data_IF_059844585457
#
_entry.id   IF_059844585457
#
_cell.length_a   1.000
_cell.length_b   1.000
_cell.length_c   1.000
_cell.angle_alpha   90.00
_cell.angle_beta   90.00
_cell.angle_gamma   90.00
#
_symmetry.space_group_name_H-M   'P 1'
#
loop_
_entity.id
_entity.type
_entity.pdbx_description
1 polymer ?
#
# COMPACT_ATOMS: atom_id res chain seq x y z
N UNK A 1 8.24 4.37 10.19
CA UNK A 1 7.18 4.27 9.82
C UNK A 1 7.06 3.02 9.08
N UNK A 2 7.49 3.17 7.70
CA UNK A 2 6.95 2.13 6.42
C UNK A 2 8.14 1.20 6.82
N UNK A 3 9.43 1.22 7.43
CA UNK A 3 9.80 0.08 7.59
C UNK A 3 9.23 -0.75 8.10
N UNK A 4 8.99 -0.28 9.81
CA UNK A 4 7.57 -1.01 10.45
C UNK A 4 6.83 -1.90 9.86
N UNK A 5 6.07 -1.07 9.52
CA UNK A 5 4.62 -1.76 8.74
C UNK A 5 4.89 -3.39 7.54
N UNK A 6 5.50 -2.88 6.88
CA UNK A 6 6.54 -3.81 5.92
C UNK A 6 7.04 -5.11 7.07
N UNK A 7 7.91 -4.84 7.94
CA UNK A 7 8.67 -6.34 8.93
C UNK A 7 6.63 -6.72 9.52
N UNK A 8 5.80 -5.90 9.94
CA UNK A 8 4.91 -6.10 10.68
C UNK A 8 3.64 -7.25 9.44
N UNK A 9 3.87 -6.63 8.15
CA UNK A 9 2.29 -7.40 7.38
C UNK A 9 2.99 -8.05 6.01
N UNK A 10 4.51 -8.34 6.16
CA UNK A 10 5.15 -8.87 5.03
C UNK A 10 4.69 -7.88 3.87
N UNK A 11 4.59 -6.21 3.76
CA UNK A 11 4.22 -5.55 2.79
C UNK A 11 4.77 -6.12 1.37
N UNK A 12 6.14 -5.67 1.31
CA UNK A 12 6.59 -5.74 -0.21
C UNK A 12 7.34 -6.95 -0.21
N UNK A 13 7.37 -7.36 -1.63
CA UNK A 13 7.99 -8.39 -1.91
C UNK A 13 9.89 -7.68 -2.04
N UNK A 14 10.19 -8.92 -2.05
CA UNK A 14 12.18 -8.44 -1.84
C UNK A 14 12.49 -7.67 -3.14
N UNK A 15 12.00 -7.53 -4.35
CA UNK A 15 12.00 -6.86 -5.78
C UNK A 15 11.71 -5.37 -5.44
N UNK A 16 11.05 -4.94 -4.33
CA UNK A 16 10.60 -3.77 -3.96
C UNK A 16 11.08 -3.22 -2.40
N UNK A 17 11.91 -1.64 -3.13
CA UNK A 17 12.29 -1.51 -1.28
C UNK A 17 11.04 -0.57 -0.81
N UNK A 18 11.58 -0.47 0.88
CA UNK A 18 10.82 0.47 1.23
C UNK A 18 10.86 1.85 0.48
N UNK A 19 12.10 2.36 0.66
CA UNK A 19 12.42 3.56 -0.41
C UNK A 19 12.14 4.05 -1.79
N UNK A 20 11.34 2.65 -2.51
CA UNK A 20 10.67 2.72 -3.43
C UNK A 20 9.48 3.42 -3.40
N UNK A 21 8.58 2.26 -2.27
CA UNK A 21 7.08 2.90 -2.21
C UNK A 21 6.96 4.13 -1.56
N UNK A 22 8.01 4.57 -0.52
CA UNK A 22 7.82 5.94 0.01
C UNK A 22 8.42 6.58 -0.91
N UNK A 23 8.94 6.68 -1.86
CA UNK A 23 9.24 7.87 -3.29
C UNK A 23 7.93 8.26 -4.23
N UNK A 24 7.05 6.92 -4.82
CA UNK A 24 6.53 6.82 -5.12
C UNK A 24 5.17 7.55 -4.27
N UNK A 25 4.66 7.24 -2.53
CA UNK A 25 3.89 8.21 -1.98
C UNK A 25 3.55 9.10 -2.16
N UNK A 26 5.21 10.12 -2.00
CA UNK A 26 5.36 11.46 -1.90
C UNK A 26 5.33 12.20 -3.37
N UNK A 27 4.93 11.13 -4.21
CA UNK A 27 4.59 11.70 -6.06
C UNK A 27 3.13 12.05 -5.44
N UNK A 28 3.14 13.14 -6.54
CA UNK A 28 1.30 13.45 -7.13
C UNK A 28 0.93 12.65 -8.06
N UNK A 29 1.62 12.04 -8.89
CA UNK A 29 1.55 11.34 -10.12
C UNK A 29 2.36 10.32 -9.79
N UNK A 30 1.67 9.00 -9.84
CA UNK A 30 2.49 7.78 -9.98
C UNK A 30 2.66 6.98 -11.20
N UNK A 31 2.28 7.34 -12.56
CA UNK A 31 2.47 7.15 -13.74
C UNK A 31 4.12 7.48 -14.11
N UNK A 32 4.73 8.24 -13.91
CA UNK A 32 6.08 9.26 -13.49
C UNK A 32 7.37 8.16 -12.69
N UNK A 33 6.99 7.14 -11.71
CA UNK A 33 7.48 7.05 -11.57
C UNK A 33 8.12 5.14 -12.04
N UNK A 34 9.80 5.52 -12.23
CA UNK A 34 10.11 4.19 -12.76
C UNK A 34 9.81 2.34 -12.10
N UNK A 35 9.96 3.19 -10.98
CA UNK A 35 9.69 1.90 -10.07
C UNK A 35 8.06 0.71 -10.14
N UNK A 36 8.22 -0.72 -10.19
CA UNK A 36 7.33 -1.25 -9.97
C UNK A 36 7.16 -1.53 -8.40
N UNK A 37 5.87 -1.73 -7.84
CA UNK A 37 5.49 -1.75 -6.30
C UNK A 37 4.97 -3.39 -6.07
N UNK A 38 6.05 -4.23 -5.97
CA UNK A 38 5.42 -5.38 -5.78
C UNK A 38 4.92 -5.77 -4.13
N UNK A 39 4.08 -6.20 -4.26
CA UNK A 39 3.03 -6.43 -2.60
C UNK A 39 3.32 -8.01 -2.12
N UNK A 40 3.49 -8.53 -1.17
CA UNK A 40 3.49 -9.27 -0.31
C UNK A 40 2.61 -9.47 0.34
N UNK A 41 2.11 -8.53 1.02
CA UNK A 41 0.87 -8.95 1.85
C UNK A 41 -0.61 -9.25 1.30
N UNK A 42 -1.86 -9.65 1.88
CA UNK A 42 -2.84 -10.20 1.61
C UNK A 42 -3.73 -8.71 0.96
N UNK A 43 -4.40 -8.42 0.08
CA UNK A 43 -4.98 -7.53 -0.86
C UNK A 43 -5.74 -7.11 0.37
N UNK A 44 -6.60 -7.75 1.28
CA UNK A 44 -7.36 -6.72 2.74
C UNK A 44 -6.57 -6.09 3.21
N UNK A 45 -5.41 -6.51 3.88
CA UNK A 45 -4.37 -5.76 4.70
C UNK A 45 -3.54 -4.57 3.86
N UNK A 46 -3.51 -4.69 2.68
CA UNK A 46 -3.17 -3.58 1.77
C UNK A 46 -4.26 -2.26 1.98
N UNK A 47 -5.41 -2.48 1.34
CA UNK A 47 -6.48 -1.91 1.54
C UNK A 47 -7.20 -1.17 2.41
N UNK A 48 -6.82 -1.73 3.36
CA UNK A 48 -6.77 -1.23 5.07
C UNK A 48 -5.47 -0.18 5.10
N UNK A 49 -4.64 -0.44 4.60
CA UNK A 49 -3.46 0.59 4.86
C UNK A 49 -3.36 1.75 3.85
N UNK A 50 -4.05 1.63 2.74
CA UNK A 50 -4.47 2.48 1.89
C UNK A 50 -5.55 3.33 2.72
N UNK A 51 -6.52 2.91 3.30
CA UNK A 51 -7.26 3.81 3.80
C UNK A 51 -6.86 4.62 4.84
N UNK A 52 -5.37 4.02 5.54
CA UNK A 52 -4.91 4.80 6.81
C UNK A 52 -3.91 5.93 6.62
N UNK A 53 -3.38 5.88 5.22
CA UNK A 53 -2.12 6.32 4.93
C UNK A 53 -2.84 7.66 3.87
N UNK A 54 -4.02 8.02 3.36
CA UNK A 54 -5.06 8.20 3.06
C UNK A 54 -4.83 9.92 3.59
N UNK A 55 -5.00 10.24 5.10
CA UNK A 55 -4.92 11.44 5.50
C UNK A 55 -3.06 11.87 5.44
N UNK A 56 -2.49 11.08 5.21
CA UNK A 56 -0.78 12.13 4.85
C UNK A 56 -0.46 11.79 3.39
N UNK A 57 -0.70 10.81 2.62
CA UNK A 57 -0.85 10.65 1.54
C UNK A 57 -1.77 11.19 0.93
N UNK A 58 -2.52 12.05 0.43
CA UNK A 58 -4.10 12.36 -0.36
C UNK A 58 -3.87 11.69 -1.28
N UNK A 59 -2.89 11.86 -2.65
CA UNK A 59 -2.88 11.14 -3.65
C UNK A 59 -2.73 9.68 -4.10
N UNK A 60 -2.81 9.34 -2.99
CA UNK A 60 -2.69 7.64 -2.71
C UNK A 60 -3.89 7.07 -2.22
N UNK A 61 -4.55 7.09 -2.96
CA UNK A 61 -5.82 6.32 -3.27
C UNK A 61 -6.31 4.92 -4.87
N UNK A 62 -7.70 4.49 -4.16
CA UNK A 62 -7.41 3.69 -5.45
C UNK A 62 -7.74 3.69 -6.73
N UNK A 63 -8.04 5.00 -6.85
CA UNK A 63 -7.44 5.05 -8.53
C UNK A 63 -6.60 5.62 -8.90
N UNK A 64 -6.23 6.19 -8.30
CA UNK A 64 -4.33 6.48 -8.14
C UNK A 64 -3.39 5.24 -8.63
N UNK A 65 -3.71 4.44 -7.79
CA UNK A 65 -3.20 2.78 -7.52
C UNK A 65 -3.47 2.26 -8.84
N UNK A 66 -4.46 1.83 -9.61
CA UNK A 66 -4.91 1.27 -10.54
C UNK A 66 -4.15 1.78 -11.69
N UNK A 67 -4.81 3.42 -12.09
CA UNK A 67 -4.32 4.02 -13.39
C UNK A 67 -2.88 4.33 -13.56
N UNK A 68 -1.70 3.98 -12.96
CA UNK A 68 -0.80 4.07 -12.24
C UNK A 68 0.03 2.74 -13.43
N UNK A 69 -0.37 1.70 -12.64
CA UNK A 69 -0.20 0.14 -13.16
C UNK A 69 0.99 0.03 -12.41
N UNK A 70 1.40 0.57 -11.69
CA UNK A 70 2.99 0.18 -10.57
C UNK A 70 2.75 -1.27 -9.78
N UNK A 71 1.69 -0.64 -9.24
CA UNK A 71 1.24 -2.06 -7.67
C UNK A 71 0.81 -3.70 -8.51
N UNK A 72 1.63 -4.34 -8.03
CA UNK A 72 1.50 -6.18 -8.38
C UNK A 72 1.18 -6.67 -7.41
N UNK A 73 0.21 -7.41 -7.16
CA UNK A 73 -0.14 -8.08 -6.14
C UNK A 73 0.88 -9.19 -5.56
N UNK A 74 1.10 -10.17 -4.50
CA UNK A 74 1.53 -11.07 -4.22
C UNK A 74 1.23 -12.25 -5.58
N UNK A 75 0.27 -12.26 -6.22
CA UNK A 75 -0.28 -13.04 -7.25
C UNK A 75 0.52 -12.85 -8.64
N UNK A 76 0.96 -11.81 -8.12
CA UNK A 76 1.51 -11.06 -10.29
C UNK A 76 1.04 -10.60 -11.00
N UNK A 77 -0.17 -10.23 -10.41
CA UNK A 77 -1.54 -9.64 -11.38
C UNK A 77 -1.42 -7.58 -10.79
N UNK A 78 -1.52 -7.20 -11.82
CA UNK A 78 -2.06 -5.74 -11.41
C UNK A 78 -2.81 -5.45 -10.56
N UNK A 79 -2.54 -4.66 -9.55
CA UNK A 79 -3.77 -4.26 -8.56
C UNK A 79 -4.88 -3.24 -9.00
N UNK A 80 -6.09 -3.92 -9.02
CA UNK A 80 -7.22 -2.90 -9.56
C UNK A 80 -7.89 -2.01 -8.31
N UNK A 81 -8.82 -0.82 -8.48
CA UNK A 81 -9.38 0.00 -7.98
C UNK A 81 -10.26 -1.07 -6.77
N UNK A 82 -11.17 -1.94 -7.91
CA UNK A 82 -12.42 -2.74 -7.20
C UNK A 82 -12.15 -3.63 -6.37
N UNK A 83 -9.86 -4.02 -6.75
CA UNK A 83 -9.49 -5.58 -5.40
C UNK A 83 -9.46 -4.49 -4.31
N UNK A 84 -9.42 -3.04 -4.06
CA UNK A 84 -9.20 -2.47 -2.74
C UNK A 84 -10.70 -2.52 -2.01
N UNK A 85 -11.99 -1.86 -3.14
CA UNK A 85 -12.84 -1.75 -2.85
C UNK A 85 -14.03 -3.11 -2.71
N UNK A 86 -13.19 -4.35 -2.66
CA UNK A 86 -13.94 -5.86 -2.49
C UNK A 86 -13.68 -6.03 -1.37
N UNK A 87 -12.23 -5.79 -1.44
CA UNK A 87 -11.35 -6.56 -0.02
C UNK A 87 -11.29 -5.13 1.37
N UNK A 88 -12.04 -4.12 1.12
CA UNK A 88 -12.22 -3.60 2.27
C UNK A 88 -13.11 -3.86 3.42
N UNK A 89 -12.37 -4.55 4.06
CA UNK A 89 -12.62 -5.59 5.20
C UNK A 89 -12.42 -4.64 6.35
N UNK A 90 -13.37 -4.55 7.75
CA UNK A 90 -13.16 -3.58 8.66
C UNK A 90 -11.72 -4.17 9.90
N UNK A 91 -11.69 -5.53 10.04
CA UNK A 91 -10.95 -6.40 10.90
C UNK A 91 -10.24 -6.92 9.95
N UNK A 92 -8.85 -7.03 9.26
CA UNK A 92 -7.91 -7.42 8.27
C UNK A 92 -7.09 -7.94 9.90
N UNK A 93 -6.19 -9.26 9.43
CA UNK A 93 -4.97 -9.53 9.71
C UNK A 93 -4.17 -8.07 9.97
N UNK A 94 -3.61 -8.77 11.59
CA UNK A 94 -2.58 -7.64 11.86
C UNK A 94 -3.15 -6.12 12.12
N UNK A 95 -4.62 -5.79 12.21
CA UNK A 95 -5.29 -4.41 11.96
C UNK A 95 -4.70 -3.63 13.30
N UNK A 96 -4.39 -4.04 14.70
CA UNK A 96 -4.03 -3.54 15.78
C UNK A 96 -2.53 -3.13 15.68
N UNK A 97 -2.01 -3.65 14.89
CA UNK A 97 -0.48 -3.34 14.69
C UNK A 97 -0.39 -2.28 13.48
N UNK A 98 -0.88 -2.77 12.65
CA UNK A 98 -1.08 -1.10 11.45
C UNK A 98 -1.47 -0.36 11.96
N UNK A 99 -2.83 0.03 13.09
CA UNK A 99 -3.37 0.92 13.97
C UNK A 99 -2.33 1.45 14.74
N UNK A 100 -1.57 1.05 15.69
CA UNK A 100 -0.26 1.55 16.32
C UNK A 100 0.43 1.75 15.63
N UNK A 101 0.78 1.50 14.38
CA UNK A 101 2.03 2.03 13.75
C UNK A 101 1.85 3.54 13.22
N UNK A 102 0.67 3.46 12.46
CA UNK A 102 0.13 4.87 11.76
C UNK A 102 0.06 5.66 12.66
N UNK A 103 -0.61 5.33 14.33
CA UNK A 103 -1.13 6.63 15.35
C UNK A 103 0.15 6.95 15.45
N UNK A 104 1.84 6.70 15.46
CA UNK A 104 2.92 7.06 16.03
C UNK A 104 3.16 8.15 14.84
N UNK A 105 2.66 8.52 13.63
CA UNK A 105 2.36 9.41 12.66
C UNK A 105 1.58 10.81 13.48
N UNK A 106 0.39 10.40 14.14
CA UNK A 106 -0.42 11.60 14.96
C UNK A 106 0.20 12.70 15.61
#
# INVERSE_FOLDING_TARGET
MLKLVNLKIDLLDNRTTVEQLHELLLAKDFTNTESQIYLQCETTQFSYLVTKLKPFFIYFNPTAIERSGKFVTKTGTLLKANNLHKNKVHNPKEKEEIDKIIQQLQ
#
